data_IF_488778167510
#
_entry.id   IF_488778167510
#
_cell.length_a   1.000
_cell.length_b   1.000
_cell.length_c   1.000
_cell.angle_alpha   90.00
_cell.angle_beta   90.00
_cell.angle_gamma   90.00
#
_symmetry.space_group_name_H-M   'P 1'
#
loop_
_entity.id
_entity.type
_entity.pdbx_description
1 polymer ?
#
# COMPACT_ATOMS: atom_id res chain seq x y z
N UNK A 1 11.35 -0.36 1.83
CA UNK A 1 11.35 0.60 0.92
C UNK A 1 11.25 2.09 1.91
N UNK A 2 12.39 3.34 1.80
CA UNK A 2 12.39 4.49 2.29
C UNK A 2 12.13 5.46 1.63
N UNK A 3 10.84 5.78 1.23
CA UNK A 3 10.48 6.99 0.20
C UNK A 3 10.73 8.02 0.82
N UNK A 4 11.18 9.10 -0.62
CA UNK A 4 11.00 10.26 0.02
C UNK A 4 10.72 11.22 -0.80
N UNK A 5 9.82 12.68 -0.33
CA UNK A 5 9.40 12.98 -1.27
C UNK A 5 9.88 14.72 -1.56
N UNK A 6 10.20 15.08 -2.57
CA UNK A 6 10.29 16.25 -2.91
C UNK A 6 10.08 17.07 -4.01
N UNK A 7 10.12 18.18 -3.86
CA UNK A 7 9.75 19.17 -5.07
C UNK A 7 10.65 19.49 -5.92
N UNK A 8 10.23 19.37 -7.51
CA UNK A 8 11.37 20.18 -7.95
C UNK A 8 10.55 21.62 -8.57
N UNK A 9 11.14 23.13 -8.25
CA UNK A 9 10.78 23.92 -9.04
C UNK A 9 11.19 23.94 -10.44
N UNK A 10 10.33 24.69 -11.36
CA UNK A 10 11.01 25.14 -12.51
C UNK A 10 12.27 25.91 -12.44
N UNK A 11 13.35 25.60 -13.36
CA UNK A 11 14.40 26.05 -13.32
C UNK A 11 15.45 25.95 -14.94
N UNK A 12 15.80 27.15 -14.97
CA UNK A 12 16.29 26.60 -16.24
C UNK A 12 17.41 25.44 -16.88
N UNK A 13 17.49 24.97 -15.56
CA UNK A 13 18.74 23.53 -15.52
C UNK A 13 17.79 22.49 -16.00
N UNK A 14 16.35 22.62 -16.07
CA UNK A 14 15.98 21.43 -16.50
C UNK A 14 15.69 21.74 -18.16
N UNK A 15 15.65 22.99 -18.84
CA UNK A 15 15.91 22.68 -20.24
C UNK A 15 14.52 22.91 -20.49
N UNK A 16 14.33 21.98 -21.83
CA UNK A 16 13.24 21.39 -22.64
C UNK A 16 12.23 20.74 -21.72
N UNK A 17 12.74 20.26 -20.40
CA UNK A 17 12.04 19.41 -19.53
C UNK A 17 11.19 20.32 -18.32
N UNK A 18 11.43 21.47 -18.56
CA UNK A 18 11.12 22.30 -17.57
C UNK A 18 9.39 22.44 -17.58
N UNK A 19 8.57 22.46 -18.57
CA UNK A 19 7.37 22.54 -18.49
C UNK A 19 6.37 20.84 -18.48
N UNK A 20 7.05 20.13 -18.55
CA UNK A 20 7.35 18.36 -18.34
C UNK A 20 7.04 18.14 -16.48
N UNK A 21 8.51 18.34 -16.09
CA UNK A 21 8.86 17.80 -14.76
C UNK A 21 9.22 18.96 -13.72
N UNK A 22 8.31 20.36 -14.20
CA UNK A 22 8.86 21.40 -13.10
C UNK A 22 7.80 21.92 -12.57
N UNK A 23 7.70 22.16 -11.31
CA UNK A 23 7.05 22.88 -10.43
C UNK A 23 5.98 21.37 -10.04
N UNK A 24 6.67 20.15 -9.86
CA UNK A 24 6.00 18.84 -9.76
C UNK A 24 6.44 18.59 -8.29
N UNK A 25 5.67 17.54 -7.95
CA UNK A 25 6.05 16.30 -6.34
C UNK A 25 6.79 15.43 -7.04
N UNK A 26 7.63 15.24 -6.61
CA UNK A 26 8.27 13.69 -7.09
C UNK A 26 8.28 12.70 -5.30
N UNK A 27 8.70 11.32 -6.00
CA UNK A 27 8.69 10.36 -4.87
C UNK A 27 10.07 9.82 -5.12
N UNK A 28 11.21 9.44 -4.59
CA UNK A 28 12.44 8.74 -4.87
C UNK A 28 12.33 7.37 -3.69
N UNK A 29 12.03 6.13 -4.37
CA UNK A 29 11.75 5.16 -3.60
C UNK A 29 12.94 4.03 -4.08
N UNK A 30 13.62 3.35 -2.84
CA UNK A 30 14.56 2.35 -3.23
C UNK A 30 13.77 1.32 -3.59
N UNK A 31 14.21 0.74 -4.99
CA UNK A 31 13.75 -0.59 -5.31
C UNK A 31 14.10 -1.96 -5.22
N UNK A 32 13.78 -2.91 -4.31
CA UNK A 32 13.23 -3.56 -3.74
C UNK A 32 13.52 -4.81 -4.85
N UNK A 33 15.07 -5.29 -4.93
CA UNK A 33 15.75 -6.52 -5.67
C UNK A 33 16.69 -7.41 -5.53
N UNK A 34 17.20 -8.08 -5.48
CA UNK A 34 18.34 -9.07 -5.21
C UNK A 34 19.32 -8.57 -4.71
N UNK A 35 20.02 -7.35 -5.10
CA UNK A 35 21.54 -6.54 -5.32
C UNK A 35 20.88 -6.02 -3.79
N UNK A 36 20.00 -5.86 -3.00
CA UNK A 36 19.81 -5.47 -1.79
C UNK A 36 19.14 -6.33 -0.46
N UNK A 37 19.53 -7.91 -0.87
CA UNK A 37 19.70 -8.92 0.36
C UNK A 37 20.61 -7.92 1.65
N UNK A 38 20.29 -8.23 2.48
CA UNK A 38 20.85 -8.22 3.96
C UNK A 38 21.16 -6.39 4.26
N UNK A 39 20.36 -6.07 3.29
CA UNK A 39 20.05 -4.43 3.59
C UNK A 39 18.76 -4.35 4.73
N UNK A 40 19.30 -3.72 5.64
CA UNK A 40 18.45 -2.94 7.17
C UNK A 40 17.05 -2.48 6.58
N UNK A 41 16.50 -2.32 5.19
CA UNK A 41 15.48 -1.50 4.99
C UNK A 41 14.44 -2.84 4.16
N UNK A 42 15.13 -3.60 4.42
CA UNK A 42 14.25 -4.87 4.17
C UNK A 42 14.54 -5.98 5.18
N UNK A 43 14.47 -5.42 6.01
CA UNK A 43 14.93 -6.65 7.66
C UNK A 43 15.64 -7.57 7.33
N UNK A 44 16.99 -6.98 6.30
CA UNK A 44 17.75 -8.21 6.27
C UNK A 44 17.54 -9.49 5.88
N UNK A 45 17.02 -9.66 5.17
CA UNK A 45 16.41 -10.45 3.92
C UNK A 45 17.52 -11.44 3.58
N UNK A 46 17.58 -12.56 3.12
CA UNK A 46 18.21 -13.88 2.70
C UNK A 46 17.88 -13.61 1.01
N UNK A 47 17.06 -12.92 0.77
CA UNK A 47 16.68 -13.23 -0.64
C UNK A 47 15.14 -12.15 -1.04
N UNK A 48 15.09 -11.53 -2.18
CA UNK A 48 14.09 -11.00 -2.44
C UNK A 48 13.25 -11.12 -3.94
N UNK A 49 11.82 -11.66 -3.97
CA UNK A 49 11.52 -12.31 -4.76
C UNK A 49 10.29 -11.61 -5.57
N UNK A 50 9.63 -12.30 -6.68
CA UNK A 50 8.81 -11.75 -7.39
C UNK A 50 7.47 -12.51 -6.61
N UNK A 51 6.18 -11.94 -6.91
CA UNK A 51 5.44 -12.28 -6.50
C UNK A 51 4.87 -14.26 -7.36
N UNK A 52 5.72 -14.00 -8.66
CA UNK A 52 5.06 -15.28 -9.45
C UNK A 52 6.09 -16.17 -8.95
N UNK A 53 7.28 -16.14 -8.29
CA UNK A 53 8.08 -17.48 -8.00
C UNK A 53 7.40 -17.84 -6.68
N UNK A 54 7.50 -16.47 -5.59
CA UNK A 54 7.23 -17.30 -4.15
C UNK A 54 5.55 -18.09 -4.36
N UNK A 55 4.51 -17.69 -5.46
CA UNK A 55 2.81 -18.87 -5.30
C UNK A 55 3.51 -20.41 -5.94
N UNK A 56 4.68 -20.21 -7.01
CA UNK A 56 5.03 -21.15 -7.50
C UNK A 56 5.28 -21.99 -6.24
N UNK A 57 7.23 -21.58 -5.41
CA UNK A 57 7.34 -22.18 -4.36
C UNK A 57 6.36 -22.63 -3.34
N UNK A 58 5.14 -21.50 -2.72
CA UNK A 58 4.72 -22.12 -1.69
C UNK A 58 3.68 -23.41 -2.52
N UNK A 59 3.54 -23.59 -3.63
CA UNK A 59 2.61 -24.61 -4.35
C UNK A 59 3.39 -25.91 -4.41
N UNK A 60 4.98 -25.88 -4.25
CA UNK A 60 5.63 -26.97 -4.54
C UNK A 60 5.72 -27.33 -3.15
N UNK A 61 6.51 -27.20 -2.18
CA UNK A 61 6.65 -27.59 -1.30
C UNK A 61 6.18 -26.33 0.16
N UNK A 62 5.61 -27.63 1.31
CA UNK A 62 5.38 -26.99 2.48
C UNK A 62 6.53 -26.02 3.47
N UNK A 63 7.89 -25.90 3.54
CA UNK A 63 8.32 -25.32 3.86
C UNK A 63 8.60 -24.07 3.50
N UNK A 64 7.96 -23.32 2.15
CA UNK A 64 8.28 -22.23 1.19
C UNK A 64 6.64 -21.84 2.23
N UNK A 65 6.42 -20.50 3.25
CA UNK A 65 5.83 -20.02 4.05
C UNK A 65 5.16 -18.85 3.77
N UNK A 66 4.17 -17.92 3.89
CA UNK A 66 3.78 -16.75 3.48
C UNK A 66 3.70 -16.27 5.22
N UNK A 67 4.29 -15.12 5.47
CA UNK A 67 4.33 -14.45 6.62
C UNK A 67 3.00 -13.94 6.68
N UNK A 68 1.56 -14.32 6.96
CA UNK A 68 0.13 -14.17 6.57
C UNK A 68 -0.21 -12.91 7.49
N UNK A 69 0.50 -12.74 8.56
CA UNK A 69 0.29 -11.88 9.31
C UNK A 69 0.55 -10.28 8.82
N UNK A 70 1.97 -10.67 8.39
CA UNK A 70 2.20 -9.41 7.60
C UNK A 70 1.79 -8.73 6.52
N UNK A 71 1.63 -10.07 5.73
CA UNK A 71 0.32 -9.78 4.61
C UNK A 71 -1.35 -9.01 4.85
N UNK A 72 -1.51 -9.87 5.47
CA UNK A 72 -2.76 -8.96 6.08
C UNK A 72 -2.39 -7.68 6.68
N UNK A 73 -1.74 -7.37 7.43
CA UNK A 73 -1.58 -5.86 7.68
C UNK A 73 -0.95 -5.06 6.75
N UNK A 74 -0.46 -5.40 6.02
CA UNK A 74 -0.35 -4.68 5.00
C UNK A 74 -1.53 -4.35 3.83
N UNK A 75 -2.30 -5.30 3.73
CA UNK A 75 -3.54 -5.31 2.98
C UNK A 75 -4.61 -4.03 3.89
N UNK A 76 -4.54 -4.52 5.10
CA UNK A 76 -5.58 -3.74 6.25
C UNK A 76 -4.52 -1.92 5.72
N UNK A 77 -3.61 -2.17 5.99
CA UNK A 77 -2.89 -0.53 5.53
C UNK A 77 -2.95 0.00 4.16
N UNK A 78 -2.66 -0.56 2.99
CA UNK A 78 -3.81 -0.41 1.63
C UNK A 78 -4.62 0.11 1.90
N UNK A 79 -6.14 -0.66 2.39
CA UNK A 79 -7.18 -0.50 2.96
C UNK A 79 -7.59 1.22 3.04
N UNK A 80 -6.77 1.32 4.85
CA UNK A 80 -6.48 2.44 5.33
C UNK A 80 -5.98 3.91 4.33
N UNK A 81 -4.80 3.42 3.97
CA UNK A 81 -4.66 4.89 2.97
C UNK A 81 -5.47 5.16 1.49
N UNK A 82 -6.00 4.23 1.10
CA UNK A 82 -6.99 3.61 -0.24
C UNK A 82 -6.39 3.40 -1.40
N UNK A 83 -5.59 2.91 -1.18
CA UNK A 83 -4.77 2.34 -2.13
C UNK A 83 -5.58 0.76 -3.05
N UNK A 84 -5.80 1.59 -3.80
CA UNK A 84 -6.85 0.80 -4.40
C UNK A 84 -5.96 -0.55 -5.58
N UNK A 85 -4.79 -0.11 -6.45
CA UNK A 85 -4.71 -0.70 -7.52
C UNK A 85 -3.28 -1.74 -6.65
N UNK A 86 -3.65 -2.78 -5.89
CA UNK A 86 -2.85 -4.04 -5.61
C UNK A 86 -3.15 -4.92 -6.13
N UNK A 87 -2.36 -5.30 -7.27
CA UNK A 87 -1.99 -6.46 -7.95
C UNK A 87 -0.91 -7.25 -7.76
N UNK A 88 -0.67 -8.04 -8.15
CA UNK A 88 0.48 -9.04 -7.73
C UNK A 88 1.94 -8.25 -8.33
N UNK A 89 1.48 -7.46 -9.53
CA UNK A 89 3.10 -6.62 -9.98
C UNK A 89 3.83 -5.49 -8.38
N UNK A 90 2.15 -5.00 -7.83
CA UNK A 90 2.70 -4.23 -6.93
C UNK A 90 3.73 -4.54 -5.63
N UNK A 91 4.04 -6.12 -6.15
CA UNK A 91 4.91 -6.68 -4.65
C UNK A 91 6.15 -7.36 -5.10
N UNK A 92 6.76 -7.15 -3.98
CA UNK A 92 8.20 -8.17 -3.78
C UNK A 92 8.22 -8.72 -2.19
N UNK A 93 8.76 -9.92 -2.59
CA UNK A 93 9.24 -10.69 -1.15
C UNK A 93 9.88 -10.59 -0.67
N UNK A 94 10.18 -10.73 0.59
CA UNK A 94 11.76 -10.35 1.50
C UNK A 94 11.97 -11.94 1.96
N UNK A 95 12.67 -13.09 1.64
CA UNK A 95 12.09 -14.54 2.13
C UNK A 95 13.82 -14.45 3.31
N UNK A 96 13.21 -14.78 4.11
CA UNK A 96 14.09 -15.06 5.74
C UNK A 96 14.51 -16.99 5.77
N UNK A 97 15.50 -17.45 5.97
CA UNK A 97 16.17 -18.35 5.80
C UNK A 97 15.52 -18.89 7.76
N UNK A 98 15.06 -20.02 8.24
CA UNK A 98 14.32 -19.98 9.21
C UNK A 98 15.52 -21.43 9.34
N UNK A 99 15.92 -21.29 11.02
CA UNK A 99 16.97 -22.78 11.43
C UNK A 99 16.42 -24.32 11.11
N UNK A 100 15.09 -24.39 11.29
CA UNK A 100 14.35 -25.63 10.77
C UNK A 100 14.47 -26.04 9.33
N UNK A 101 14.74 -24.92 8.64
CA UNK A 101 14.95 -25.17 6.64
C UNK A 101 13.23 -24.79 6.36
N UNK A 102 13.04 -24.00 6.96
CA UNK A 102 11.91 -23.29 6.17
C UNK A 102 11.97 -22.05 6.06
N UNK A 103 11.37 -21.62 5.15
CA UNK A 103 11.45 -19.94 4.39
C UNK A 103 10.19 -19.56 4.58
N UNK A 104 10.72 -18.21 4.67
CA UNK A 104 9.16 -16.96 5.13
C UNK A 104 9.12 -15.96 4.50
N UNK A 105 8.09 -15.89 3.91
CA UNK A 105 7.99 -14.75 2.70
C UNK A 105 7.43 -12.96 3.45
N UNK A 106 8.15 -12.20 3.40
CA UNK A 106 7.31 -11.21 4.23
C UNK A 106 7.06 -10.09 3.27
N UNK A 107 5.58 -9.70 2.76
CA UNK A 107 5.25 -8.48 2.21
C UNK A 107 6.28 -7.50 1.90
N UNK A 108 6.61 -6.58 0.97
CA UNK A 108 7.18 -5.53 0.49
C UNK A 108 6.32 -4.94 -0.52
N UNK A 109 5.58 -4.13 -0.50
CA UNK A 109 4.55 -3.36 -1.36
C UNK A 109 5.61 -2.27 -1.71
N UNK A 110 5.10 -1.71 -2.87
CA UNK A 110 5.59 -1.58 -3.69
C UNK A 110 4.35 0.14 -4.54
N UNK A 111 5.25 0.66 -5.24
CA UNK A 111 4.14 1.85 -5.86
C UNK A 111 2.76 1.98 -5.35
N UNK A 112 2.69 2.95 -4.51
CA UNK A 112 1.86 3.68 -3.89
C UNK A 112 1.28 4.87 -4.22
N UNK A 113 1.25 4.94 -5.68
CA UNK A 113 1.11 6.50 -6.58
C UNK A 113 -0.46 6.76 -5.85
N UNK A 114 -1.73 5.26 -5.87
CA UNK A 114 -2.96 5.87 -6.28
C UNK A 114 -3.88 5.65 -4.81
N UNK A 115 -2.91 6.50 -3.66
CA UNK A 115 -3.42 6.58 -2.27
C UNK A 115 -4.11 7.73 -2.07
N UNK A 116 -5.03 8.18 -1.76
CA UNK A 116 -6.05 9.43 -1.09
C UNK A 116 -6.58 9.94 -2.17
N UNK A 117 -6.34 9.35 -3.09
CA UNK A 117 -7.52 9.30 -4.62
C UNK A 117 -8.30 10.22 -4.64
N UNK A 118 -8.59 11.10 -5.39
CA UNK A 118 -9.61 12.08 -5.13
C UNK A 118 -10.35 12.13 -6.97
N UNK A 119 -11.24 10.92 -7.43
CA UNK A 119 -12.21 10.59 -8.06
C UNK A 119 -13.28 11.00 -8.47
N UNK A 120 -13.38 12.36 -8.43
CA UNK A 120 -14.70 13.36 -8.18
C UNK A 120 -14.82 13.75 -9.80
N UNK A 121 -15.87 13.41 -10.58
CA UNK A 121 -16.16 13.80 -11.64
C UNK A 121 -17.74 13.39 -12.23
N UNK A 122 -18.67 13.96 -12.72
CA UNK A 122 -19.70 14.06 -13.19
C UNK A 122 -19.82 13.17 -14.64
N UNK A 123 -18.19 12.65 -15.15
CA UNK A 123 -18.31 12.01 -16.47
C UNK A 123 -17.87 10.30 -15.66
N UNK A 124 -16.95 10.77 -14.66
CA UNK A 124 -16.81 9.53 -13.73
C UNK A 124 -17.81 8.64 -13.03
N UNK A 125 -18.90 9.30 -12.68
CA UNK A 125 -19.74 9.02 -12.16
C UNK A 125 -20.55 8.40 -12.93
N UNK A 126 -21.35 8.72 -14.13
CA UNK A 126 -21.75 8.32 -15.44
C UNK A 126 -20.55 6.73 -16.06
N UNK A 127 -19.66 7.16 -16.03
CA UNK A 127 -18.54 5.74 -16.35
C UNK A 127 -19.39 4.38 -15.10
N UNK A 128 -19.10 4.83 -13.98
CA UNK A 128 -19.25 3.85 -12.75
C UNK A 128 -20.32 3.18 -13.06
N UNK A 129 -21.81 4.11 -13.10
CA UNK A 129 -23.21 3.58 -13.80
C UNK A 129 -23.29 2.75 -14.79
N UNK A 130 -22.23 2.85 -15.55
CA UNK A 130 -22.97 2.53 -17.37
C UNK A 130 -21.62 1.25 -17.23
N UNK A 131 -20.53 1.13 -17.29
CA UNK A 131 -19.41 0.35 -17.58
C UNK A 131 -19.14 -0.76 -16.16
N UNK A 132 -19.25 -0.08 -14.77
CA UNK A 132 -19.22 -0.71 -13.65
C UNK A 132 -17.65 -1.58 -13.58
N UNK A 133 -16.73 -0.92 -14.72
CA UNK A 133 -15.31 -1.13 -14.59
C UNK A 133 -14.93 0.21 -13.78
N UNK A 134 -14.98 1.12 -13.20
CA UNK A 134 -14.31 1.81 -12.71
C UNK A 134 -15.26 2.35 -11.25
N UNK A 135 -15.49 1.59 -10.68
CA UNK A 135 -15.95 1.10 -9.41
C UNK A 135 -15.06 0.75 -8.37
N UNK A 136 -13.79 0.90 -8.94
CA UNK A 136 -12.72 0.53 -7.40
C UNK A 136 -12.24 2.25 -7.49
N UNK A 137 -12.31 2.83 -8.68
CA UNK A 137 -12.29 4.61 -8.38
C UNK A 137 -13.15 5.40 -7.40
N UNK A 138 -12.83 5.14 -5.72
CA UNK A 138 -13.55 5.83 -5.12
C UNK A 138 -12.88 7.09 -4.48
N UNK A 139 -13.78 8.01 -4.61
CA UNK A 139 -13.02 9.06 -3.60
C UNK A 139 -12.65 8.93 -2.01
N UNK A 140 -11.58 9.34 -1.78
CA UNK A 140 -10.65 9.13 -0.74
C UNK A 140 -11.87 9.60 0.63
N UNK A 141 -12.12 8.86 1.41
CA UNK A 141 -12.85 9.43 2.32
C UNK A 141 -12.54 8.79 3.97
N UNK A 142 -13.46 9.20 5.34
CA UNK A 142 -13.25 8.40 6.20
C UNK A 142 -13.73 6.93 6.55
N UNK A 143 -14.98 6.89 5.58
CA UNK A 143 -15.62 5.75 5.07
C UNK A 143 -15.16 4.77 4.35
N UNK A 144 -14.85 3.64 4.29
CA UNK A 144 -14.61 2.86 2.96
C UNK A 144 -15.59 2.11 2.58
N UNK A 145 -16.49 2.63 1.82
CA UNK A 145 -18.33 2.21 1.43
C UNK A 145 -18.61 0.95 0.62
N UNK A 146 -17.22 0.91 -0.28
CA UNK A 146 -17.33 -0.35 -1.31
C UNK A 146 -15.96 -1.23 -1.18
N UNK A 147 -16.00 -1.98 -0.31
CA UNK A 147 -14.01 -2.92 0.33
C UNK A 147 -14.42 -3.87 -1.01
N UNK A 148 -15.05 -4.69 -1.34
CA UNK A 148 -15.03 -5.77 -2.55
C UNK A 148 -14.66 -5.01 -3.82
N UNK A 149 -14.80 -3.73 -3.74
CA UNK A 149 -14.38 -3.07 -5.22
C UNK A 149 -13.08 -2.02 -5.57
N UNK A 150 -13.10 -1.90 -3.84
CA UNK A 150 -11.37 -1.04 -3.52
C UNK A 150 -10.81 -1.69 -3.70
N UNK A 151 -10.93 -3.33 -3.41
CA UNK A 151 -10.12 -4.43 -3.28
C UNK A 151 -9.82 -5.53 -4.52
N UNK A 152 -10.59 -5.35 -5.49
CA UNK A 152 -10.95 -5.83 -6.91
C UNK A 152 -9.31 -6.60 -7.11
N UNK A 153 -8.52 -5.77 -7.56
CA UNK A 153 -7.13 -5.83 -8.11
C UNK A 153 -6.55 -6.68 -7.40
N UNK A 154 -6.57 -6.85 -5.87
CA UNK A 154 -5.86 -7.50 -4.77
C UNK A 154 -6.49 -9.12 -4.29
N UNK A 155 -7.48 -8.48 -4.42
CA UNK A 155 -8.88 -10.11 -4.29
C UNK A 155 -8.16 -11.64 -4.74
N UNK A 156 -7.48 -11.19 -5.81
CA UNK A 156 -7.25 -12.84 -6.34
C UNK A 156 -5.69 -13.37 -5.57
N UNK A 157 -4.87 -12.35 -5.35
CA UNK A 157 -3.77 -12.35 -4.60
C UNK A 157 -3.99 -12.93 -3.40
N UNK A 158 -4.95 -12.03 -2.44
CA UNK A 158 -5.58 -12.27 -1.02
C UNK A 158 -5.91 -13.66 -0.87
N UNK A 159 -6.67 -14.30 -2.20
CA UNK A 159 -7.19 -15.73 -1.81
C UNK A 159 -6.18 -16.63 -2.20
N UNK A 160 -5.17 -16.59 -2.60
CA UNK A 160 -4.19 -17.49 -3.03
C UNK A 160 -3.41 -17.96 -1.62
N UNK A 161 -2.74 -16.48 -0.75
CA UNK A 161 -1.75 -16.18 -0.10
C UNK A 161 -2.11 -16.22 1.13
N UNK A 162 -3.16 -15.69 1.75
CA UNK A 162 -3.95 -15.91 2.63
C UNK A 162 -5.04 -17.17 3.08
N UNK A 163 -4.39 -18.11 3.85
CA UNK A 163 -5.03 -19.27 3.91
C UNK A 163 -5.60 -19.60 5.47
N UNK A 164 -4.80 -19.17 6.43
CA UNK A 164 -5.14 -19.28 7.70
C UNK A 164 -5.34 -18.39 8.22
N UNK A 165 -5.06 -17.11 8.15
CA UNK A 165 -5.98 -15.88 8.80
C UNK A 165 -7.29 -16.02 8.84
N UNK A 166 -7.61 -15.96 9.70
CA UNK A 166 -9.61 -16.24 9.80
C UNK A 166 -9.71 -14.61 10.21
N UNK A 167 -11.01 -14.18 10.54
CA UNK A 167 -11.56 -12.86 10.87
C UNK A 167 -11.08 -12.56 12.56
N UNK A 168 -10.53 -13.11 12.98
CA UNK A 168 -9.95 -12.68 14.03
C UNK A 168 -8.75 -12.37 13.99
N UNK A 169 -7.76 -12.64 13.30
CA UNK A 169 -6.30 -12.34 12.76
C UNK A 169 -6.65 -11.24 12.20
N UNK A 170 -7.57 -11.23 11.14
CA UNK A 170 -7.70 -9.65 10.48
C UNK A 170 -8.50 -8.61 11.68
N UNK A 171 -8.48 -8.88 12.22
CA UNK A 171 -9.36 -7.67 13.72
C UNK A 171 -7.74 -7.62 14.38
N UNK A 172 -7.17 -8.54 14.81
CA UNK A 172 -5.96 -7.96 15.35
C UNK A 172 -4.93 -7.73 14.47
N UNK A 173 -5.19 -7.75 13.53
CA UNK A 173 -3.97 -6.77 12.85
C UNK A 173 -4.48 -5.25 12.55
N UNK A 174 -6.14 -5.25 12.59
CA UNK A 174 -6.71 -4.13 12.45
C UNK A 174 -6.10 -3.04 13.56
N UNK A 175 -6.14 -3.94 14.82
CA UNK A 175 -6.12 -3.49 16.12
C UNK A 175 -4.54 -2.94 16.35
N UNK A 176 -3.61 -3.58 15.85
CA UNK A 176 -2.21 -3.48 15.98
C UNK A 176 -1.95 -2.10 15.03
N UNK A 177 -2.57 -1.90 13.76
CA UNK A 177 -2.03 -0.36 13.04
C UNK A 177 -2.94 0.26 13.16
N UNK A 178 -3.98 0.22 14.25
CA UNK A 178 -4.93 1.52 15.34
C UNK A 178 -3.93 2.11 15.84
N UNK A 179 -3.27 0.63 16.83
CA UNK A 179 -2.39 1.17 17.71
C UNK A 179 -0.75 1.82 17.60
N UNK A 180 -0.85 1.80 16.35
CA UNK A 180 0.63 1.96 16.00
C UNK A 180 0.90 3.23 15.18
N UNK A 181 -0.16 3.84 14.27
CA UNK A 181 -0.75 4.80 13.62
C UNK A 181 -1.14 5.94 14.51
N UNK A 182 -0.65 6.39 15.63
CA UNK A 182 -1.46 7.34 16.41
C UNK A 182 -1.59 9.22 15.72
N UNK A 183 -2.03 9.37 16.53
CA UNK A 183 -2.20 10.87 15.82
C UNK A 183 -0.80 11.71 15.49
N UNK A 184 -0.10 11.06 16.65
CA UNK A 184 1.44 11.70 16.37
C UNK A 184 1.80 11.42 14.99
N UNK A 185 1.78 10.30 15.07
CA UNK A 185 2.44 9.74 13.92
C UNK A 185 1.89 9.96 12.58
N UNK A 186 0.53 10.28 12.33
CA UNK A 186 0.38 10.78 11.86
C UNK A 186 0.30 12.07 11.06
N UNK A 187 0.47 12.89 12.32
CA UNK A 187 1.10 14.87 11.91
C UNK A 187 2.20 14.89 11.64
N UNK A 188 3.10 13.54 12.37
CA UNK A 188 4.72 13.85 12.03
C UNK A 188 4.83 13.14 10.35
N UNK A 189 4.13 12.32 9.86
CA UNK A 189 4.01 11.78 8.40
C UNK A 189 3.74 13.02 7.33
N UNK A 190 2.73 13.82 7.86
CA UNK A 190 2.12 14.70 6.83
C UNK A 190 3.18 15.64 7.07
N UNK A 191 4.10 16.21 7.94
CA UNK A 191 5.34 17.26 8.49
C UNK A 191 6.15 17.30 7.48
N UNK A 192 6.12 16.22 6.77
CA UNK A 192 7.44 15.68 5.89
C UNK A 192 7.15 15.86 4.18
N UNK A 193 5.81 16.16 3.99
CA UNK A 193 5.68 16.77 2.69
C UNK A 193 6.15 18.17 2.72
N UNK A 194 6.84 18.67 1.32
CA UNK A 194 7.33 19.94 1.34
C UNK A 194 6.27 20.92 1.30
N UNK A 195 7.28 22.01 1.69
CA UNK A 195 5.76 23.04 2.26
C UNK A 195 5.44 23.90 0.86
N UNK A 196 5.70 23.54 -0.35
CA UNK A 196 5.88 24.23 -1.41
C UNK A 196 3.85 23.47 -2.09
N UNK A 197 3.46 21.90 -1.61
CA UNK A 197 2.60 21.06 -1.42
C UNK A 197 1.62 21.57 -0.26
N UNK A 198 1.87 22.15 0.21
CA UNK A 198 1.18 22.11 1.87
C UNK A 198 -0.09 22.95 1.57
N UNK A 199 -1.31 22.58 1.52
CA UNK A 199 -2.32 23.30 1.40
C UNK A 199 -3.73 22.58 2.22
N UNK A 200 -4.75 23.39 2.40
CA UNK A 200 -6.08 22.51 2.59
C UNK A 200 -6.39 21.34 2.82
N UNK A 201 -6.01 20.48 1.47
CA UNK A 201 -6.16 19.51 0.98
C UNK A 201 -5.51 18.35 1.93
N UNK A 202 -4.53 18.73 2.68
CA UNK A 202 -3.56 17.71 3.27
C UNK A 202 -4.24 17.53 4.90
N UNK A 203 -4.71 18.90 5.08
CA UNK A 203 -5.77 19.22 6.34
C UNK A 203 -7.23 17.89 6.38
N UNK A 204 -7.47 17.94 5.59
CA UNK A 204 -8.57 17.00 4.49
C UNK A 204 -8.89 15.88 5.05
N UNK A 205 -7.30 15.08 4.25
CA UNK A 205 -6.82 14.01 3.91
C UNK A 205 -6.22 13.51 5.14
N UNK A 206 -5.76 14.19 6.03
CA UNK A 206 -5.33 13.61 7.79
C UNK A 206 -6.39 13.50 8.76
N UNK A 207 -7.80 14.19 8.10
CA UNK A 207 -8.60 14.34 9.14
C UNK A 207 -9.81 13.09 8.73
N UNK A 208 -9.63 12.69 7.10
CA UNK A 208 -10.02 11.32 6.79
C UNK A 208 -9.22 10.13 7.74
N UNK A 209 -7.94 10.15 7.32
CA UNK A 209 -6.93 9.17 7.44
C UNK A 209 -7.44 8.86 8.60
N UNK A 210 -7.41 9.26 9.82
CA UNK A 210 -7.68 10.01 11.52
C UNK A 210 -9.23 8.79 11.53
N UNK A 211 -9.95 9.51 10.70
CA UNK A 211 -11.91 8.47 10.51
C UNK A 211 -11.42 7.13 10.25
N UNK A 212 -10.81 7.08 8.86
CA UNK A 212 -10.63 5.87 8.59
C UNK A 212 -9.89 5.09 9.18
N UNK A 213 -9.10 5.11 9.94
CA UNK A 213 -8.28 4.53 11.02
C UNK A 213 -9.40 4.04 12.27
N UNK A 214 -10.02 5.17 12.70
CA UNK A 214 -11.19 4.47 13.87
C UNK A 214 -11.96 3.36 13.31
N UNK A 215 -12.07 3.24 12.15
CA UNK A 215 -13.17 2.51 11.36
C UNK A 215 -12.39 0.93 10.84
N UNK A 216 -10.74 0.88 11.20
CA UNK A 216 -10.32 -0.08 10.30
C UNK A 216 -10.80 -1.28 10.94
N UNK A 217 -11.23 -1.93 12.21
CA UNK A 217 -11.86 -2.78 12.70
C UNK A 217 -12.98 -3.01 12.11
N UNK A 218 -13.83 -2.20 11.59
CA UNK A 218 -15.13 -2.58 10.98
C UNK A 218 -14.53 -3.37 9.32
N UNK A 219 -13.60 -2.48 8.67
CA UNK A 219 -13.04 -3.02 7.78
C UNK A 219 -12.84 -4.30 7.38
N UNK A 220 -11.94 -4.66 8.51
CA UNK A 220 -11.58 -5.68 8.43
C UNK A 220 -12.90 -6.98 9.10
N UNK A 221 -13.48 -6.62 9.30
CA UNK A 221 -15.04 -7.04 9.99
C UNK A 221 -15.19 -7.51 8.40
N UNK A 222 -15.82 -6.75 7.58
CA UNK A 222 -16.28 -6.46 6.13
C UNK A 222 -15.71 -7.51 4.98
N UNK A 223 -14.15 -6.95 5.05
CA UNK A 223 -13.30 -7.56 4.00
C UNK A 223 -12.96 -9.21 4.32
#
# INVERSE_FOLDING_TARGET
TNPKLFFIPKHESLGEYNEEYGDELYMIEERPEDNYTDERNFGYADDIESTHDIIEKVREDEKYKIDENAFVRARLFDMLIGDWDRHQDQWRWAQFNMENGDKYYRPIPRDRDQVFSNFDGALLDVMKIISGSTKQLQVYDEELKDIEWMNSAGIKLDRVLIQKADKEKWIEQAKFLQEHITDEVIDLAFSKVPEEVQDETLEDIKKKLKGRRGNLQDIATRY
#
